data_IF_715923729869
#
_entry.id   IF_715923729869
#
_cell.length_a   1.000
_cell.length_b   1.000
_cell.length_c   1.000
_cell.angle_alpha   90.00
_cell.angle_beta   90.00
_cell.angle_gamma   90.00
#
_symmetry.space_group_name_H-M   'P 1'
#
loop_
_entity.id
_entity.type
_entity.pdbx_description
1 polymer ?
#
# COMPACT_ATOMS: atom_id res chain seq x y z
N UNK A 1 21.61 -9.58 -39.18
CA UNK A 1 20.18 -10.26 -38.36
C UNK A 1 19.86 -8.84 -37.54
N UNK A 2 19.07 -7.93 -37.94
CA UNK A 2 18.83 -6.42 -37.66
C UNK A 2 18.07 -6.30 -36.07
N UNK A 3 18.06 -5.23 -35.35
CA UNK A 3 17.67 -4.89 -33.96
C UNK A 3 15.89 -5.73 -33.91
N UNK A 4 15.26 -5.46 -35.25
CA UNK A 4 14.12 -6.33 -35.26
C UNK A 4 14.02 -7.69 -34.58
N UNK A 5 14.65 -8.14 -34.78
CA UNK A 5 15.24 -9.83 -33.97
C UNK A 5 15.22 -9.97 -32.43
N UNK A 6 16.03 -9.00 -31.43
CA UNK A 6 15.98 -8.55 -30.59
C UNK A 6 14.74 -8.31 -29.34
N UNK A 7 13.68 -7.22 -30.03
CA UNK A 7 12.46 -6.58 -29.48
C UNK A 7 11.70 -7.91 -29.40
N UNK A 8 11.92 -8.47 -30.28
CA UNK A 8 10.70 -10.06 -30.02
C UNK A 8 11.07 -10.88 -28.99
N UNK A 9 12.15 -11.22 -29.17
CA UNK A 9 12.57 -12.15 -27.94
C UNK A 9 12.27 -11.76 -26.63
N UNK A 10 12.06 -10.27 -26.05
CA UNK A 10 12.42 -9.65 -24.44
C UNK A 10 10.45 -9.57 -24.59
N UNK A 11 10.26 -9.20 -26.09
CA UNK A 11 8.57 -8.90 -25.79
C UNK A 11 8.04 -10.35 -25.67
N UNK A 12 8.33 -11.61 -26.85
CA UNK A 12 8.18 -12.60 -26.02
C UNK A 12 8.34 -13.43 -24.92
N UNK A 13 9.34 -13.10 -24.13
CA UNK A 13 10.11 -13.31 -23.14
C UNK A 13 8.94 -12.97 -21.90
N UNK A 14 8.57 -11.56 -22.03
CA UNK A 14 7.87 -10.90 -21.05
C UNK A 14 5.87 -11.46 -21.32
N UNK A 15 5.53 -11.68 -22.60
CA UNK A 15 4.34 -12.02 -22.76
C UNK A 15 4.34 -13.15 -21.73
N UNK A 16 5.07 -14.61 -22.03
CA UNK A 16 5.15 -15.86 -21.80
C UNK A 16 5.13 -15.82 -20.16
N UNK A 17 5.66 -14.75 -19.99
CA UNK A 17 5.96 -14.80 -18.20
C UNK A 17 4.74 -14.11 -17.32
N UNK A 18 4.41 -12.97 -18.16
CA UNK A 18 3.07 -12.16 -17.83
C UNK A 18 1.58 -12.95 -17.69
N UNK A 19 1.83 -13.88 -19.24
CA UNK A 19 0.22 -14.29 -19.27
C UNK A 19 0.05 -15.30 -18.08
N UNK A 20 0.56 -16.18 -17.17
CA UNK A 20 0.40 -16.94 -16.23
C UNK A 20 0.08 -15.71 -15.14
N UNK A 21 0.08 -14.42 -15.03
CA UNK A 21 0.07 -13.68 -13.77
C UNK A 21 -1.06 -12.36 -14.39
N UNK A 22 -2.28 -12.62 -14.70
CA UNK A 22 -2.94 -11.25 -15.22
C UNK A 22 -3.13 -10.31 -14.84
N UNK A 23 -1.96 -9.93 -15.42
CA UNK A 23 -1.65 -7.87 -15.25
C UNK A 23 -1.02 -8.05 -16.90
N UNK A 24 -1.95 -7.11 -17.93
CA UNK A 24 -1.93 -6.45 -19.04
C UNK A 24 -1.14 -5.41 -18.98
N UNK A 25 -0.13 -4.65 -19.48
CA UNK A 25 0.52 -3.33 -19.32
C UNK A 25 0.77 -3.29 -21.04
N UNK A 26 0.34 -2.29 -21.32
CA UNK A 26 0.66 -1.85 -22.75
C UNK A 26 2.26 -1.30 -23.17
N UNK A 27 3.10 -1.86 -23.68
CA UNK A 27 4.79 -1.66 -24.18
C UNK A 27 4.50 -0.59 -25.09
N UNK A 28 4.49 0.29 -25.26
CA UNK A 28 4.83 1.15 -26.54
C UNK A 28 6.27 2.26 -26.14
N UNK A 29 7.39 1.82 -25.89
CA UNK A 29 8.57 2.78 -26.43
C UNK A 29 10.00 2.85 -26.17
N UNK A 30 10.96 2.12 -26.98
CA UNK A 30 12.23 1.72 -26.15
C UNK A 30 12.81 3.02 -26.00
N UNK A 31 13.98 2.56 -24.99
CA UNK A 31 14.63 2.88 -24.40
C UNK A 31 14.84 2.74 -22.94
N UNK A 32 16.30 1.79 -22.78
CA UNK A 32 16.70 1.39 -21.57
C UNK A 32 15.74 1.11 -20.39
N UNK A 33 15.34 -0.14 -20.38
CA UNK A 33 14.11 -0.50 -19.30
C UNK A 33 14.89 -1.28 -18.02
N UNK A 34 15.00 -0.27 -16.66
CA UNK A 34 15.47 -1.20 -15.55
C UNK A 34 14.14 -1.82 -15.09
N UNK A 35 14.37 -2.79 -14.57
CA UNK A 35 12.89 -3.70 -14.05
C UNK A 35 13.55 -3.40 -12.32
N UNK A 36 12.78 -2.72 -11.39
CA UNK A 36 12.92 -3.59 -9.97
C UNK A 36 11.55 -4.09 -9.55
N UNK A 37 11.84 -5.63 -9.39
CA UNK A 37 10.78 -6.52 -8.42
C UNK A 37 11.62 -6.38 -6.97
N UNK A 38 10.99 -6.10 -6.12
CA UNK A 38 10.60 -5.85 -5.09
C UNK A 38 9.78 -6.86 -4.01
N UNK A 39 10.24 -7.79 -3.26
CA UNK A 39 9.51 -8.62 -2.42
C UNK A 39 10.00 -8.10 -1.03
N UNK A 40 8.72 -8.70 0.06
CA UNK A 40 8.99 -8.30 1.40
C UNK A 40 8.33 -7.27 2.20
N UNK A 41 8.10 -6.90 3.19
CA UNK A 41 8.01 -5.78 4.25
C UNK A 41 9.01 -4.70 4.76
N UNK A 42 9.72 -4.04 4.29
CA UNK A 42 10.71 -2.93 5.06
C UNK A 42 10.56 -2.44 5.82
N UNK A 43 10.57 -2.89 7.25
CA UNK A 43 11.37 -2.11 8.07
C UNK A 43 12.41 -1.15 8.29
N UNK A 44 12.17 0.41 8.59
CA UNK A 44 13.22 1.09 8.50
C UNK A 44 14.02 1.07 10.21
N UNK A 45 14.78 0.13 10.22
CA UNK A 45 15.52 0.02 11.64
C UNK A 45 16.44 1.59 11.71
N UNK A 46 16.04 2.36 12.56
CA UNK A 46 17.29 3.25 13.06
C UNK A 46 17.91 3.14 14.54
N UNK A 47 19.05 3.78 14.22
CA UNK A 47 20.19 2.98 15.41
C UNK A 47 19.58 4.42 16.34
N UNK A 48 19.21 4.07 18.10
CA UNK A 48 18.74 4.69 18.94
C UNK A 48 19.66 6.05 19.28
N UNK A 49 19.47 6.92 19.06
CA UNK A 49 20.29 7.96 19.65
C UNK A 49 19.52 8.75 21.08
N UNK A 50 19.09 9.12 22.09
CA UNK A 50 18.85 9.56 23.57
C UNK A 50 17.61 10.36 22.81
N UNK A 51 16.13 10.38 23.41
CA UNK A 51 14.82 11.00 23.16
C UNK A 51 15.23 12.24 23.92
N UNK A 52 14.61 13.98 23.42
CA UNK A 52 15.06 14.93 24.68
C UNK A 52 13.88 15.15 25.04
N UNK A 53 14.02 15.54 26.45
CA UNK A 53 12.72 15.69 27.58
C UNK A 53 11.07 15.80 26.71
N UNK A 54 10.26 15.38 27.38
CA UNK A 54 9.14 16.29 26.78
C UNK A 54 9.02 17.14 28.09
N UNK A 55 8.67 18.48 27.17
CA UNK A 55 7.71 19.43 27.91
C UNK A 55 7.31 20.56 26.36
N UNK A 56 6.16 21.07 26.32
CA UNK A 56 5.35 22.09 26.15
C UNK A 56 3.55 22.08 25.98
N UNK A 57 2.96 22.29 26.71
CA UNK A 57 1.16 22.16 26.72
C UNK A 57 1.04 23.82 25.87
N UNK A 58 0.68 23.35 24.87
CA UNK A 58 0.29 24.82 23.95
C UNK A 58 -1.15 24.81 23.91
N UNK A 59 -1.50 25.91 24.78
CA UNK A 59 -2.98 26.52 24.61
C UNK A 59 -2.89 27.57 23.81
N UNK A 60 -3.24 27.91 22.83
CA UNK A 60 -3.97 28.66 22.06
C UNK A 60 -4.22 28.28 20.93
N UNK A 61 -5.60 29.27 20.24
CA UNK A 61 -5.86 29.71 18.93
C UNK A 61 -6.07 29.21 17.82
N UNK A 62 -7.48 29.01 17.74
CA UNK A 62 -8.12 28.63 16.03
C UNK A 62 -7.39 29.75 15.02
N UNK A 63 -7.07 29.30 14.40
CA UNK A 63 -6.37 29.65 12.83
C UNK A 63 -6.62 28.78 11.58
N UNK A 64 -6.74 29.55 10.67
CA UNK A 64 -7.21 28.22 9.55
C UNK A 64 -6.07 28.17 9.00
N UNK A 65 -5.09 26.91 9.20
CA UNK A 65 -3.89 26.46 9.30
C UNK A 65 -4.29 25.40 8.13
N UNK A 66 -3.24 25.07 7.25
CA UNK A 66 -3.12 23.85 6.29
C UNK A 66 -2.75 23.00 7.39
N UNK A 67 -3.23 21.57 6.65
CA UNK A 67 -3.04 20.92 7.62
C UNK A 67 -1.45 20.35 7.47
N UNK A 68 -0.92 20.13 8.99
CA UNK A 68 0.60 19.95 8.70
C UNK A 68 0.94 18.79 7.33
N UNK A 69 1.49 18.63 7.35
CA UNK A 69 1.95 17.92 6.14
C UNK A 69 2.19 16.52 6.62
N UNK A 70 2.43 16.33 8.17
CA UNK A 70 3.06 14.98 9.03
C UNK A 70 1.47 14.72 9.51
N UNK A 71 0.25 14.75 9.37
CA UNK A 71 -0.42 14.44 9.84
C UNK A 71 -1.60 13.38 9.25
N UNK A 72 -1.75 12.31 9.78
CA UNK A 72 -2.55 10.78 8.91
C UNK A 72 -4.24 11.07 9.49
N UNK A 73 -4.81 10.60 8.41
CA UNK A 73 -6.24 10.83 8.57
C UNK A 73 -6.92 9.41 8.26
N UNK A 74 -7.83 9.00 8.71
CA UNK A 74 -8.69 8.29 8.53
C UNK A 74 -10.15 8.16 8.51
N UNK A 75 -10.48 7.63 6.85
CA UNK A 75 -11.93 8.24 6.67
C UNK A 75 -12.65 6.68 6.56
N UNK A 76 -13.85 6.48 6.91
CA UNK A 76 -14.32 5.04 6.82
C UNK A 76 -16.38 5.44 6.08
N UNK A 77 -16.61 5.14 5.20
CA UNK A 77 -18.04 5.36 5.24
C UNK A 77 -18.78 3.98 4.16
N UNK A 78 -19.68 4.62 3.35
CA UNK A 78 -20.48 3.70 2.24
C UNK A 78 -19.88 4.00 1.08
N UNK A 79 -19.41 2.70 0.68
CA UNK A 79 -19.69 2.75 -1.31
C UNK A 79 -20.61 2.33 -2.01
N UNK A 80 -21.25 3.21 -2.87
CA UNK A 80 -22.20 2.84 -3.76
C UNK A 80 -21.72 3.30 -5.41
N UNK A 81 -21.74 1.82 -5.92
CA UNK A 81 -21.40 1.88 -7.27
C UNK A 81 -22.08 1.01 -7.83
N UNK A 82 -22.80 1.25 -8.73
CA UNK A 82 -24.35 1.10 -9.54
C UNK A 82 -24.75 -0.37 -8.46
N UNK A 83 -24.51 -1.65 -9.54
CA UNK A 83 -24.82 -2.94 -8.80
C UNK A 83 -23.77 -3.23 -8.17
N UNK A 84 -22.72 -2.86 -8.73
CA UNK A 84 -21.16 -3.65 -8.38
C UNK A 84 -20.86 -3.71 -6.93
N UNK A 85 -21.24 -2.43 -6.40
CA UNK A 85 -20.94 -1.74 -4.74
C UNK A 85 -22.11 -1.71 -4.40
N UNK A 86 -22.73 -1.82 -3.70
CA UNK A 86 -24.06 -1.83 -2.99
C UNK A 86 -24.38 -0.98 -1.25
N UNK A 87 -24.23 -0.54 -0.93
CA UNK A 87 -23.28 -0.14 0.17
C UNK A 87 -22.16 -0.63 1.04
N UNK A 88 -20.98 -1.14 0.37
CA UNK A 88 -20.24 -1.99 0.67
C UNK A 88 -19.34 -0.96 1.78
N UNK A 89 -18.64 -0.94 2.32
CA UNK A 89 -17.50 -0.29 3.28
C UNK A 89 -16.54 0.19 2.39
N UNK A 90 -16.19 1.22 3.10
CA UNK A 90 -14.74 1.70 1.63
C UNK A 90 -14.39 2.76 3.04
N UNK A 91 -12.56 2.57 3.31
CA UNK A 91 -11.63 3.17 3.73
C UNK A 91 -10.75 4.01 3.35
N UNK A 92 -10.59 5.07 3.59
CA UNK A 92 -9.60 5.73 3.10
C UNK A 92 -8.06 6.16 4.16
N UNK A 93 -7.07 6.26 3.70
CA UNK A 93 -6.36 6.00 4.83
C UNK A 93 -5.27 7.22 3.76
N UNK A 94 -5.00 8.07 4.65
CA UNK A 94 -4.01 9.68 4.30
C UNK A 94 -3.30 9.69 5.21
N UNK A 95 -1.92 8.91 4.84
CA UNK A 95 -0.60 9.27 6.25
C UNK A 95 -0.21 10.76 6.15
N UNK A 96 -0.33 11.93 4.82
CA UNK A 96 0.68 12.65 4.87
C UNK A 96 -0.40 14.07 5.00
N UNK A 97 -1.36 13.80 5.14
CA UNK A 97 -2.15 14.93 4.85
C UNK A 97 -2.52 15.36 3.21
N UNK A 98 -3.22 16.27 2.75
CA UNK A 98 -3.62 16.67 1.40
C UNK A 98 -3.13 17.84 0.32
N UNK A 99 -2.11 17.35 0.75
CA UNK A 99 -0.66 17.73 0.02
C UNK A 99 -0.91 17.47 -1.73
N UNK A 100 -0.13 17.67 -2.60
CA UNK A 100 -0.14 17.40 -4.07
C UNK A 100 1.23 16.63 -3.96
N UNK A 101 0.92 15.35 -4.50
CA UNK A 101 1.84 13.87 -4.54
C UNK A 101 1.75 13.22 -3.10
N UNK A 102 1.24 13.95 -2.39
CA UNK A 102 0.80 13.42 -0.60
C UNK A 102 0.07 11.63 -1.15
N UNK A 103 0.65 10.40 -0.41
CA UNK A 103 0.19 9.16 -0.48
C UNK A 103 -1.38 9.41 0.04
N UNK A 104 -2.25 8.53 -0.70
CA UNK A 104 -3.29 7.96 -0.04
C UNK A 104 -3.65 6.53 -0.86
N UNK A 105 -4.32 6.03 0.05
CA UNK A 105 -5.01 4.44 -0.22
C UNK A 105 -6.37 4.55 0.17
N UNK A 106 -6.89 3.42 -0.73
CA UNK A 106 -8.26 3.50 -0.80
C UNK A 106 -8.64 1.96 -0.28
N UNK A 107 -9.44 1.26 0.90
CA UNK A 107 -9.41 -0.11 0.93
C UNK A 107 -11.22 -0.38 0.54
N UNK A 108 -11.82 -1.15 -0.52
CA UNK A 108 -12.80 -1.46 -0.21
C UNK A 108 -13.47 -3.49 -0.99
N UNK A 109 -14.50 -3.40 -0.54
CA UNK A 109 -14.93 -4.38 -1.40
C UNK A 109 -15.91 -4.71 -2.05
N UNK A 110 -16.17 -5.34 -3.32
CA UNK A 110 -17.22 -5.29 -4.56
C UNK A 110 -18.33 -6.05 -3.59
N UNK A 111 -19.62 -5.92 -4.11
CA UNK A 111 -20.56 -6.78 -3.84
C UNK A 111 -20.63 -8.25 -3.96
N UNK A 112 -19.94 -8.97 -4.68
CA UNK A 112 -19.36 -10.14 -5.02
C UNK A 112 -17.96 -10.56 -3.86
N UNK A 113 -17.67 -9.86 -3.05
CA UNK A 113 -16.81 -9.93 -1.91
C UNK A 113 -15.20 -9.76 -2.37
N UNK A 114 -15.07 -9.72 -3.74
CA UNK A 114 -13.22 -9.10 -4.02
C UNK A 114 -13.18 -7.67 -3.02
N UNK A 115 -12.22 -7.66 -2.72
CA UNK A 115 -11.00 -6.79 -2.00
C UNK A 115 -10.25 -5.96 -2.93
N UNK A 116 -10.56 -4.52 -2.81
CA UNK A 116 -9.86 -3.41 -3.59
C UNK A 116 -9.02 -3.05 -2.66
N UNK A 117 -7.78 -3.50 -2.81
CA UNK A 117 -6.31 -2.79 -1.89
C UNK A 117 -5.75 -1.80 -3.22
N UNK A 118 -6.42 0.22 -3.01
CA UNK A 118 -5.47 0.32 -4.22
C UNK A 118 -4.69 1.77 -3.30
N UNK A 119 -3.49 1.91 -3.79
CA UNK A 119 -2.69 3.50 -3.18
C UNK A 119 -2.38 4.22 -4.53
N UNK A 120 -2.00 5.60 -4.47
CA UNK A 120 -2.22 5.97 -5.08
C UNK A 120 -1.48 7.44 -4.36
N UNK A 121 -1.19 8.84 -5.48
CA UNK A 121 -0.94 10.00 -4.89
C UNK A 121 -1.99 10.84 -5.50
N UNK A 122 -2.14 11.49 -4.28
CA UNK A 122 -2.82 13.23 -4.62
C UNK A 122 -2.68 13.85 -6.25
N UNK A 123 -3.01 13.72 -7.27
CA UNK A 123 -2.87 14.55 -8.77
C UNK A 123 -2.67 15.63 -8.95
N UNK A 124 -4.01 16.60 -7.78
CA UNK A 124 -4.34 17.85 -8.05
C UNK A 124 -4.61 18.02 -6.89
N UNK A 125 -4.49 19.40 -6.33
CA UNK A 125 -5.08 19.76 -5.07
C UNK A 125 -5.59 21.39 -5.29
N UNK A 126 -6.90 21.95 -5.13
CA UNK A 126 -7.29 23.12 -4.83
C UNK A 126 -8.33 23.19 -3.67
N UNK A 127 -7.57 24.32 -2.56
CA UNK A 127 -7.56 24.90 -1.58
C UNK A 127 -8.66 26.15 -1.65
N UNK A 128 -9.66 25.88 -1.15
CA UNK A 128 -10.89 27.38 -1.15
C UNK A 128 -10.94 27.58 -0.49
N UNK A 129 -10.64 28.48 1.01
CA UNK A 129 -11.45 28.99 2.14
C UNK A 129 -11.37 27.74 3.39
N UNK A 130 -10.09 26.65 2.78
CA UNK A 130 -9.96 25.59 3.98
C UNK A 130 -10.43 24.42 3.77
N UNK A 131 -11.48 24.19 2.55
CA UNK A 131 -12.11 23.27 1.90
C UNK A 131 -11.08 22.49 0.70
N UNK A 132 -10.55 21.40 0.94
CA UNK A 132 -9.53 20.93 0.29
C UNK A 132 -10.46 19.80 -0.84
N UNK A 133 -10.14 20.43 -2.73
CA UNK A 133 -10.23 19.31 -3.15
C UNK A 133 -9.38 18.94 -4.04
N UNK A 134 -9.61 17.45 -3.72
CA UNK A 134 -8.20 16.39 -4.56
C UNK A 134 -8.31 15.47 -5.58
N UNK A 135 -8.04 15.42 -6.12
CA UNK A 135 -7.97 14.23 -7.36
C UNK A 135 -6.99 12.88 -7.10
N UNK A 136 -7.48 11.93 -6.95
CA UNK A 136 -6.34 10.62 -7.42
C UNK A 136 -6.93 9.76 -8.04
N UNK A 137 -6.16 8.88 -9.02
CA UNK A 137 -6.64 7.79 -9.94
C UNK A 137 -5.99 6.45 -9.04
N UNK A 138 -7.13 5.64 -9.05
CA UNK A 138 -7.02 4.10 -8.81
C UNK A 138 -6.98 3.22 -10.07
N UNK A 139 -6.15 2.73 -10.76
CA UNK A 139 -6.35 2.23 -11.95
C UNK A 139 -7.28 3.18 -12.92
N UNK A 140 -8.40 2.33 -13.32
CA UNK A 140 -9.54 2.72 -14.39
C UNK A 140 -10.84 4.21 -13.68
N UNK A 141 -10.72 4.56 -12.34
CA UNK A 141 -11.29 4.92 -11.81
C UNK A 141 -10.64 5.97 -10.92
N UNK A 142 -11.25 7.28 -11.58
CA UNK A 142 -11.18 8.42 -10.51
C UNK A 142 -12.08 9.00 -9.53
N UNK A 143 -11.41 9.34 -8.42
CA UNK A 143 -12.02 9.75 -6.84
C UNK A 143 -12.04 11.43 -7.24
N UNK A 144 -12.90 11.93 -6.93
CA UNK A 144 -12.86 13.28 -6.54
C UNK A 144 -13.00 14.12 -5.21
N UNK A 145 -12.24 14.09 -4.02
CA UNK A 145 -12.80 14.29 -3.12
C UNK A 145 -12.49 15.56 -2.54
N UNK A 146 -13.81 15.74 -1.71
CA UNK A 146 -14.32 17.29 -1.01
C UNK A 146 -13.68 16.94 0.21
N UNK A 147 -13.02 17.70 1.06
CA UNK A 147 -12.64 17.47 2.65
C UNK A 147 -12.94 18.37 2.83
N UNK A 148 -13.97 18.50 4.18
CA UNK A 148 -14.52 19.60 4.95
C UNK A 148 -13.37 20.72 5.44
N UNK A 149 -13.50 21.85 5.90
CA UNK A 149 -12.55 22.52 6.43
C UNK A 149 -12.43 22.01 7.96
N UNK A 150 -13.30 21.71 8.83
CA UNK A 150 -13.03 20.90 10.33
C UNK A 150 -12.41 19.62 9.98
N UNK A 151 -12.01 18.89 8.98
CA UNK A 151 -10.91 17.93 8.31
C UNK A 151 -11.77 16.60 8.89
N UNK A 152 -13.88 16.68 9.52
CA UNK A 152 -14.11 15.79 9.73
C UNK A 152 -14.72 14.76 9.15
N UNK A 153 -15.49 15.64 7.57
CA UNK A 153 -15.67 14.31 6.89
C UNK A 153 -15.37 14.68 5.59
N UNK A 154 -15.11 13.59 4.99
CA UNK A 154 -14.52 13.47 3.20
C UNK A 154 -15.55 12.63 2.21
N UNK A 155 -16.09 13.78 1.29
CA UNK A 155 -16.79 13.24 0.89
C UNK A 155 -17.02 13.19 -0.70
N UNK A 156 -17.23 11.96 -1.34
CA UNK A 156 -16.35 11.12 -2.65
C UNK A 156 -17.19 10.85 -3.53
N UNK A 157 -16.58 11.52 -4.78
CA UNK A 157 -17.12 11.21 -5.62
C UNK A 157 -16.21 10.13 -6.98
N UNK A 158 -16.81 8.96 -7.01
CA UNK A 158 -16.37 8.55 -7.98
C UNK A 158 -16.99 8.09 -9.30
N UNK A 159 -15.63 8.29 -10.34
CA UNK A 159 -15.77 8.59 -12.01
C UNK A 159 -15.00 7.17 -12.41
N UNK A 160 -15.87 6.63 -13.56
CA UNK A 160 -14.98 5.97 -14.61
C UNK A 160 -14.05 6.75 -16.00
N UNK A 161 -14.13 5.75 -17.00
CA UNK A 161 -13.48 6.78 -18.24
C UNK A 161 -14.36 7.00 -19.19
N UNK A 162 -15.77 6.10 -18.94
CA UNK A 162 -17.01 6.77 -19.77
C UNK A 162 -17.90 7.64 -19.22
N UNK A 163 -17.19 8.41 -18.57
CA UNK A 163 -17.91 9.92 -17.82
C UNK A 163 -19.27 9.55 -16.73
N UNK A 164 -19.21 8.08 -16.28
CA UNK A 164 -20.22 7.69 -15.16
C UNK A 164 -19.74 8.09 -14.12
N UNK A 165 -20.77 8.29 -12.60
CA UNK A 165 -20.15 8.75 -11.41
C UNK A 165 -21.09 8.32 -10.73
N UNK A 166 -20.75 8.42 -9.59
CA UNK A 166 -21.59 8.01 -8.37
C UNK A 166 -22.32 9.14 -7.95
N UNK A 167 -23.28 8.97 -6.85
CA UNK A 167 -23.74 10.22 -5.87
C UNK A 167 -22.40 10.82 -4.94
N UNK A 168 -22.12 11.91 -4.70
CA UNK A 168 -21.32 11.93 -3.52
C UNK A 168 -21.69 11.04 -2.53
N UNK A 169 -20.59 10.36 -1.33
CA UNK A 169 -20.88 9.72 -0.66
C UNK A 169 -19.91 10.29 0.77
N UNK A 170 -20.60 10.70 1.57
CA UNK A 170 -19.59 11.38 2.41
C UNK A 170 -19.08 10.00 3.27
N UNK A 171 -18.03 10.29 3.90
CA UNK A 171 -16.79 9.22 4.97
C UNK A 171 -16.32 10.45 6.24
N UNK A 172 -16.74 9.72 6.98
CA UNK A 172 -16.94 10.41 8.52
C UNK A 172 -14.91 9.54 9.20
N UNK A 173 -14.35 11.30 9.29
CA UNK A 173 -13.27 10.62 10.33
C UNK A 173 -13.21 9.76 11.56
N UNK A 174 -12.15 8.45 11.33
CA UNK A 174 -12.08 7.65 11.96
C UNK A 174 -11.11 7.75 13.05
N UNK A 175 -10.16 8.39 12.52
CA UNK A 175 -8.82 8.87 13.25
C UNK A 175 -8.11 10.17 12.39
N UNK A 176 -8.13 10.72 12.98
CA UNK A 176 -6.70 12.40 12.93
C UNK A 176 -5.58 12.21 13.98
N UNK A 177 -4.53 12.39 13.42
CA UNK A 177 -3.29 12.91 14.45
C UNK A 177 -2.89 13.53 14.14
N UNK A 178 -2.44 14.80 15.36
CA UNK A 178 -1.86 16.08 14.61
C UNK A 178 -0.36 16.20 15.06
N UNK A 179 0.39 15.12 14.82
CA UNK A 179 2.04 14.65 14.80
C UNK A 179 2.84 13.74 14.12
N UNK A 180 3.78 13.63 13.76
CA UNK A 180 4.37 12.78 12.66
C UNK A 180 4.34 11.48 13.01
N UNK A 181 3.80 11.11 11.74
CA UNK A 181 3.73 9.58 11.63
C UNK A 181 4.29 9.13 10.32
N UNK A 182 5.47 8.70 10.90
CA UNK A 182 6.57 8.40 9.71
C UNK A 182 6.44 7.46 9.25
N UNK A 183 5.54 6.23 9.26
CA UNK A 183 5.32 5.45 8.57
C UNK A 183 3.83 4.17 8.76
N UNK A 184 2.89 4.33 8.34
CA UNK A 184 1.78 3.62 8.75
C UNK A 184 1.49 2.12 7.69
N UNK A 185 1.31 0.96 8.53
CA UNK A 185 1.04 -0.32 7.90
C UNK A 185 -0.39 -0.36 7.74
N UNK A 186 -0.88 -0.79 6.68
CA UNK A 186 -2.31 -1.20 6.53
C UNK A 186 -2.28 -3.15 6.16
N UNK A 187 -2.98 -3.75 6.75
CA UNK A 187 -3.54 -5.02 6.60
C UNK A 187 -4.83 -5.20 6.05
N UNK A 188 -4.82 -5.83 5.15
CA UNK A 188 -6.05 -6.38 4.48
C UNK A 188 -6.62 -7.84 4.33
N UNK A 189 -7.39 -8.31 5.00
CA UNK A 189 -8.01 -9.81 4.57
C UNK A 189 -9.60 -10.12 4.68
N UNK A 190 -9.78 -11.19 5.42
CA UNK A 190 -11.19 -11.38 5.66
C UNK A 190 -11.88 -11.75 6.88
N UNK A 191 -13.07 -11.72 7.34
CA UNK A 191 -13.41 -11.92 8.40
C UNK A 191 -14.59 -13.13 8.36
N UNK A 192 -14.37 -13.83 8.98
CA UNK A 192 -15.29 -14.72 9.01
C UNK A 192 -16.00 -15.15 10.98
N UNK A 193 -17.03 -14.64 10.39
CA UNK A 193 -17.45 -14.95 12.45
C UNK A 193 -18.98 -15.49 12.25
N UNK A 194 -18.97 -16.74 12.68
CA UNK A 194 -20.52 -17.37 12.40
C UNK A 194 -21.08 -16.84 11.24
N UNK A 195 -22.68 -16.28 11.90
CA UNK A 195 -23.69 -15.62 10.79
C UNK A 195 -23.29 -14.42 10.55
N UNK A 196 -22.69 -13.71 11.49
CA UNK A 196 -22.66 -11.88 11.22
C UNK A 196 -21.67 -11.58 10.35
N UNK A 197 -20.58 -12.13 10.37
CA UNK A 197 -19.19 -12.13 9.52
C UNK A 197 -19.69 -12.52 8.35
N UNK A 198 -19.83 -12.92 6.67
CA UNK A 198 -19.88 -13.59 5.73
C UNK A 198 -18.49 -13.32 5.31
N UNK A 199 -16.88 -13.55 4.52
CA UNK A 199 -16.45 -13.24 4.07
C UNK A 199 -16.29 -11.61 3.78
N UNK A 200 -16.23 -10.80 4.96
CA UNK A 200 -16.53 -9.31 5.27
C UNK A 200 -14.82 -8.70 5.11
N UNK A 201 -14.49 -7.62 4.00
CA UNK A 201 -13.57 -7.18 4.35
C UNK A 201 -12.82 -6.72 5.73
N UNK A 202 -11.77 -6.38 5.88
CA UNK A 202 -10.87 -6.39 6.92
C UNK A 202 -10.28 -5.41 6.55
N UNK A 203 -9.78 -4.17 7.15
CA UNK A 203 -8.49 -2.93 6.82
C UNK A 203 -8.06 -2.92 8.59
N UNK A 204 -6.80 -3.29 9.08
CA UNK A 204 -6.23 -3.03 9.74
C UNK A 204 -5.23 -1.69 9.70
N UNK A 205 -5.75 -1.03 10.34
CA UNK A 205 -4.49 0.52 9.97
C UNK A 205 -3.13 0.01 11.27
N UNK A 206 -1.72 0.28 11.30
CA UNK A 206 -1.19 0.68 12.51
C UNK A 206 -0.85 1.77 12.26
N UNK A 207 -0.65 3.02 12.43
CA UNK A 207 0.13 4.42 12.25
C UNK A 207 1.37 4.41 12.29
N UNK A 208 2.09 3.73 13.40
CA UNK A 208 3.16 3.81 13.36
C UNK A 208 4.07 2.09 13.62
N UNK A 209 3.99 1.72 14.74
CA UNK A 209 4.23 0.55 14.88
C UNK A 209 3.30 -0.36 16.39
N UNK A 210 3.54 -1.59 16.46
CA UNK A 210 2.95 -2.45 17.68
C UNK A 210 4.04 -2.02 18.58
N UNK A 211 3.44 -1.83 19.45
CA UNK A 211 4.12 -0.87 20.72
C UNK A 211 2.88 -1.01 22.16
N UNK A 212 2.79 -1.22 23.19
CA UNK A 212 1.99 -0.46 24.37
C UNK A 212 1.53 0.77 24.32
N UNK A 213 0.16 0.83 24.17
CA UNK A 213 -0.09 2.56 24.24
C UNK A 213 -0.32 2.62 22.77
N UNK A 214 0.56 1.82 21.42
CA UNK A 214 0.05 3.03 19.93
C UNK A 214 -1.13 2.36 19.60
N UNK A 215 -1.58 3.09 18.83
CA UNK A 215 -2.86 3.24 18.11
C UNK A 215 -2.58 2.22 17.03
N UNK A 216 -4.38 1.77 17.00
CA UNK A 216 -4.60 0.43 15.96
C UNK A 216 -5.98 1.32 15.99
N UNK A 217 -6.19 1.07 14.51
CA UNK A 217 -7.59 0.95 13.82
C UNK A 217 -8.09 -0.80 13.04
N UNK A 218 -9.19 -0.95 13.81
CA UNK A 218 -9.76 -2.40 12.52
C UNK A 218 -11.08 -1.63 12.14
N UNK A 219 -11.53 -1.93 11.02
CA UNK A 219 -12.72 -1.25 10.03
C UNK A 219 -12.83 -2.54 9.35
N UNK A 220 -14.27 -2.75 9.53
CA UNK A 220 -15.24 -3.75 8.72
C UNK A 220 -16.56 -3.13 8.84
N UNK A 221 -17.02 -4.25 8.59
CA UNK A 221 -18.99 -4.46 8.02
C UNK A 221 -19.28 -5.56 8.32
N UNK A 222 -20.70 -5.49 9.09
CA UNK A 222 -21.20 -7.15 9.75
C UNK A 222 -21.74 -7.53 8.47
N UNK A 223 -21.92 -8.90 7.80
CA UNK A 223 -23.14 -8.87 7.36
C UNK A 223 -24.25 -8.87 7.39
N UNK A 224 -24.32 -9.39 8.89
CA UNK A 224 -25.79 -8.58 9.56
C UNK A 224 -25.09 -8.65 11.33
N UNK A 225 -25.56 -7.46 12.03
CA UNK A 225 -25.23 -7.47 13.80
C UNK A 225 -25.67 -8.32 14.58
N UNK A 226 -25.64 -8.33 15.42
CA UNK A 226 -26.74 -8.56 16.78
C UNK A 226 -28.19 -7.95 16.46
N UNK A 227 -28.19 -6.83 16.19
CA UNK A 227 -29.71 -6.10 16.41
C UNK A 227 -30.19 -6.87 14.37
N UNK A 228 -29.38 -7.25 14.15
CA UNK A 228 -30.24 -7.90 12.61
C UNK A 228 -29.95 -6.40 11.65
N UNK A 229 -29.51 -5.81 11.55
CA UNK A 229 -28.89 -4.95 10.89
C UNK A 229 -28.08 -5.15 9.99
N UNK A 230 -28.09 -5.40 8.59
CA UNK A 230 -26.83 -5.74 7.49
C UNK A 230 -26.14 -4.59 6.89
N UNK A 231 -24.98 -4.98 7.01
CA UNK A 231 -24.17 -4.14 6.28
C UNK A 231 -23.74 -2.70 7.24
N UNK A 232 -23.42 -3.00 8.38
CA UNK A 232 -23.74 -2.16 8.93
C UNK A 232 -21.88 -2.34 9.27
N UNK A 233 -21.63 -0.90 9.14
CA UNK A 233 -19.72 -0.72 9.69
C UNK A 233 -19.63 -0.86 10.79
N UNK A 234 -18.80 -1.31 11.63
CA UNK A 234 -18.03 -1.54 12.71
C UNK A 234 -16.40 -1.36 12.69
N UNK A 235 -16.49 -0.18 13.26
CA UNK A 235 -15.02 0.58 13.44
C UNK A 235 -15.05 0.89 14.65
N UNK A 236 -13.28 0.64 14.90
CA UNK A 236 -12.28 0.59 16.28
C UNK A 236 -10.98 0.98 16.28
N UNK A 237 -11.27 1.98 17.03
CA UNK A 237 -10.17 2.91 16.99
C UNK A 237 -9.92 2.85 18.77
N UNK A 238 -8.81 2.01 18.62
CA UNK A 238 -8.06 1.90 20.11
C UNK A 238 -6.42 1.76 20.18
N UNK A 239 -6.22 1.13 21.28
CA UNK A 239 -4.02 1.02 21.38
C UNK A 239 -4.17 0.00 21.80
N UNK A 240 -3.38 -0.69 21.16
CA UNK A 240 -2.36 -2.01 21.67
C UNK A 240 -2.31 -2.11 23.03
N UNK A 241 -2.15 -3.32 23.54
CA UNK A 241 -1.83 -3.98 25.12
C UNK A 241 -1.16 -5.14 24.40
N UNK A 242 -0.24 -5.34 26.12
CA UNK A 242 0.17 -7.01 26.05
C UNK A 242 1.07 -6.98 24.97
N UNK A 243 1.34 -5.80 24.09
CA UNK A 243 2.83 -6.07 23.48
C UNK A 243 3.77 -7.08 24.10
N UNK A 244 4.00 -8.32 23.22
CA UNK A 244 5.31 -9.08 23.40
C UNK A 244 5.99 -9.59 21.74
N UNK A 245 7.43 -9.55 22.19
CA UNK A 245 8.38 -9.96 21.22
C UNK A 245 8.46 -11.36 21.39
N UNK A 246 8.45 -12.51 20.20
CA UNK A 246 8.36 -14.25 20.46
C UNK A 246 9.68 -14.18 20.59
N UNK A 247 10.15 -15.94 20.95
CA UNK A 247 11.47 -15.84 20.49
C UNK A 247 11.79 -15.58 19.10
N UNK A 248 10.61 -16.35 18.12
CA UNK A 248 11.19 -16.25 16.67
C UNK A 248 11.10 -14.96 15.69
N UNK A 249 11.09 -13.57 16.85
CA UNK A 249 10.93 -12.29 16.59
C UNK A 249 9.82 -12.14 16.30
N UNK A 250 8.73 -12.80 16.21
CA UNK A 250 7.12 -12.24 15.82
C UNK A 250 6.87 -11.14 16.91
N UNK A 251 6.01 -10.31 16.68
CA UNK A 251 5.53 -9.24 17.70
C UNK A 251 3.92 -9.30 17.53
N UNK A 252 3.78 -9.68 19.23
CA UNK A 252 2.20 -10.47 19.47
C UNK A 252 1.66 -8.58 19.83
N UNK A 253 0.38 -8.74 19.53
CA UNK A 253 -0.47 -7.71 20.44
C UNK A 253 -2.19 -7.88 20.42
N UNK A 254 -2.67 -7.26 21.75
CA UNK A 254 -3.94 -7.65 21.81
C UNK A 254 -4.29 -5.86 21.76
N UNK A 255 -5.76 -6.04 21.23
CA UNK A 255 -6.86 -4.67 21.18
C UNK A 255 -8.45 -5.24 21.47
N UNK A 256 -8.81 -4.15 22.50
CA UNK A 256 -10.24 -4.85 22.01
C UNK A 256 -11.01 -3.67 21.51
N UNK A 257 -12.57 -3.69 21.69
CA UNK A 257 -14.08 -2.46 21.94
C UNK A 257 -14.57 -2.70 22.36
N UNK A 258 -14.54 -3.57 23.79
CA UNK A 258 -15.49 -3.58 25.23
C UNK A 258 -15.79 -5.05 24.86
N UNK A 259 -16.09 -5.31 23.55
CA UNK A 259 -17.07 -6.88 23.73
C UNK A 259 -16.27 -7.78 23.23
N UNK A 260 -15.42 -7.50 22.25
CA UNK A 260 -14.55 -8.30 21.34
C UNK A 260 -13.25 -7.92 21.75
N UNK A 261 -12.23 -9.10 22.23
CA UNK A 261 -10.63 -9.21 22.29
C UNK A 261 -9.84 -9.65 20.68
N UNK A 262 -9.57 -9.13 20.21
CA UNK A 262 -8.57 -8.71 18.68
C UNK A 262 -6.66 -9.13 18.92
N UNK A 263 -6.84 -10.39 18.88
CA UNK A 263 -5.33 -10.64 19.11
C UNK A 263 -4.51 -10.39 17.44
N UNK A 264 -3.73 -10.15 17.22
CA UNK A 264 -2.24 -9.95 16.41
C UNK A 264 -1.09 -9.84 16.60
N UNK A 265 -1.09 -10.97 15.50
CA UNK A 265 0.34 -11.91 15.45
C UNK A 265 1.03 -11.01 14.07
N UNK A 266 2.20 -10.21 14.16
CA UNK A 266 3.28 -9.52 13.11
C UNK A 266 4.38 -10.78 13.09
N UNK A 267 4.29 -11.63 12.38
CA UNK A 267 5.56 -12.50 11.64
C UNK A 267 6.39 -11.55 11.39
N UNK A 268 7.73 -12.06 11.91
CA UNK A 268 9.31 -11.41 11.19
C UNK A 268 9.65 -11.99 10.41
N UNK A 269 8.97 -11.98 8.78
CA UNK A 269 9.31 -12.54 8.04
C UNK A 269 10.56 -12.09 7.45
N UNK A 270 11.51 -12.25 8.18
CA UNK A 270 13.37 -12.02 7.73
C UNK A 270 13.14 -12.30 6.25
N UNK A 271 12.71 -12.66 5.20
CA UNK A 271 13.19 -12.59 4.29
C UNK A 271 12.55 -11.31 3.46
N UNK A 272 13.18 -10.14 3.20
CA UNK A 272 12.77 -9.59 1.64
C UNK A 272 14.25 -9.54 0.90
N UNK A 273 13.72 -10.27 -0.09
CA UNK A 273 14.62 -10.06 -1.18
C UNK A 273 14.34 -9.55 -2.53
N UNK A 274 15.43 -8.40 -2.76
CA UNK A 274 15.12 -7.35 -4.02
C UNK A 274 16.00 -8.32 -4.90
N UNK A 275 15.69 -8.17 -6.24
CA UNK A 275 16.15 -8.70 -7.49
C UNK A 275 15.76 -7.10 -8.36
N UNK A 276 17.11 -6.74 -8.90
CA UNK A 276 17.16 -5.63 -9.48
C UNK A 276 17.50 -6.51 -11.02
N UNK A 277 17.00 -6.30 -12.05
CA UNK A 277 17.11 -6.99 -13.62
C UNK A 277 17.50 -5.97 -14.34
N UNK A 278 19.02 -5.63 -15.03
CA UNK A 278 18.76 -4.79 -16.02
C UNK A 278 18.91 -5.22 -17.15
N UNK A 279 18.17 -4.74 -18.22
CA UNK A 279 18.70 -5.15 -19.66
C UNK A 279 19.06 -3.86 -20.34
N UNK A 280 19.73 -3.62 -20.96
CA UNK A 280 20.91 -2.67 -21.56
C UNK A 280 22.03 -3.04 -22.24
N UNK A 281 22.16 -1.87 -23.13
CA UNK A 281 23.76 -1.48 -24.01
C UNK A 281 23.98 0.16 -23.18
N UNK A 282 25.34 -0.44 -22.40
CA UNK A 282 26.02 0.90 -22.35
C UNK A 282 26.25 0.68 -20.66
N UNK A 283 26.89 2.04 -19.96
CA UNK A 283 27.21 2.77 -19.09
C UNK A 283 26.14 2.17 -18.01
N UNK A 284 26.21 2.06 -17.16
CA UNK A 284 25.21 1.33 -15.95
C UNK A 284 24.96 2.84 -14.67
N UNK A 285 23.86 3.59 -14.88
CA UNK A 285 23.88 4.73 -13.61
C UNK A 285 22.52 5.09 -12.81
N UNK A 286 22.14 3.54 -13.27
CA UNK A 286 20.43 3.20 -12.28
C UNK A 286 20.36 2.18 -11.65
N UNK A 287 21.28 1.35 -11.58
CA UNK A 287 21.18 -0.22 -10.59
C UNK A 287 22.26 0.56 -9.16
N UNK A 288 23.05 1.29 -9.33
CA UNK A 288 23.79 1.28 -8.04
C UNK A 288 22.84 2.32 -7.25
N UNK A 289 21.91 3.06 -7.95
CA UNK A 289 20.70 4.07 -6.98
C UNK A 289 19.74 3.74 -6.36
N UNK A 290 19.34 2.39 -7.42
CA UNK A 290 18.06 1.58 -6.84
C UNK A 290 18.54 0.90 -5.66
N UNK A 291 19.50 0.17 -5.73
CA UNK A 291 20.51 -0.49 -4.79
C UNK A 291 20.81 0.46 -3.22
N UNK A 292 21.30 1.38 -3.68
CA UNK A 292 21.43 2.95 -2.90
C UNK A 292 20.21 2.79 -1.93
N UNK A 293 19.01 2.53 -2.87
CA UNK A 293 17.27 3.35 -2.32
C UNK A 293 17.37 1.79 -1.23
N UNK A 294 17.05 0.77 -1.85
CA UNK A 294 16.74 -0.56 -1.19
C UNK A 294 17.64 -0.79 0.19
N UNK A 295 18.99 -0.14 0.31
CA UNK A 295 19.79 -0.78 1.41
C UNK A 295 20.07 0.23 2.08
N UNK A 296 20.09 1.82 1.78
CA UNK A 296 19.82 3.07 2.65
C UNK A 296 18.60 3.09 3.25
N UNK A 297 18.00 3.45 2.17
CA UNK A 297 16.83 4.10 2.70
C UNK A 297 15.25 3.14 2.71
N UNK A 298 15.42 1.88 2.47
CA UNK A 298 14.25 1.13 2.40
C UNK A 298 14.83 -0.59 3.47
N UNK A 299 15.57 -0.26 4.02
CA UNK A 299 16.22 -1.12 5.06
C UNK A 299 16.44 -2.67 4.59
N UNK A 300 16.93 -2.59 3.45
CA UNK A 300 16.89 -4.32 3.10
C UNK A 300 18.67 -4.28 3.66
N UNK A 301 19.05 -5.62 3.92
CA UNK A 301 20.38 -5.55 3.72
C UNK A 301 20.82 -5.63 2.55
N UNK A 302 22.46 -5.24 2.68
CA UNK A 302 23.09 -5.80 1.34
C UNK A 302 23.43 -7.07 0.62
N UNK A 303 23.15 -8.39 1.52
CA UNK A 303 23.30 -9.99 1.36
C UNK A 303 21.70 -10.06 0.70
N UNK A 304 21.08 -9.21 0.48
CA UNK A 304 19.51 -9.63 0.07
C UNK A 304 18.90 -8.87 -0.64
N UNK A 305 19.83 -8.01 -1.55
CA UNK A 305 19.54 -7.47 -2.60
C UNK A 305 20.50 -8.15 -3.79
N UNK A 306 19.97 -8.72 -4.94
CA UNK A 306 20.91 -9.65 -5.96
C UNK A 306 20.63 -8.70 -7.26
N UNK A 307 21.43 -7.91 -7.76
CA UNK A 307 21.05 -7.60 -9.05
C UNK A 307 21.93 -8.61 -10.05
N UNK A 308 21.13 -8.57 -11.25
CA UNK A 308 21.37 -8.94 -12.53
C UNK A 308 21.21 -8.64 -13.59
N UNK A 309 22.42 -8.47 -14.00
CA UNK A 309 22.97 -7.84 -15.15
C UNK A 309 22.94 -8.31 -16.31
N UNK A 310 22.40 -7.77 -17.87
CA UNK A 310 22.51 -8.56 -18.76
C UNK A 310 23.18 -7.40 -19.92
N UNK A 311 24.30 -7.68 -19.81
CA UNK A 311 24.66 -6.69 -21.53
C UNK A 311 24.05 -6.87 -22.83
N UNK A 312 23.65 -5.84 -23.57
CA UNK A 312 23.45 -6.82 -24.61
C UNK A 312 24.56 -5.92 -25.82
N UNK A 313 25.30 -5.68 -25.32
CA UNK A 313 26.31 -4.64 -26.31
C UNK A 313 27.51 -5.81 -26.75
N UNK A 314 27.62 -7.02 -25.26
CA UNK A 314 28.46 -8.12 -25.11
C UNK A 314 27.87 -9.42 -26.24
N UNK A 315 26.43 -9.67 -26.17
CA UNK A 315 26.10 -10.29 -27.00
C UNK A 315 26.90 -10.90 -28.70
N UNK A 316 27.36 -11.63 -28.84
CA UNK A 316 28.64 -11.90 -30.16
C UNK A 316 30.19 -11.80 -29.44
N UNK A 317 30.61 -11.57 -28.25
CA UNK A 317 32.24 -11.75 -27.87
C UNK A 317 31.68 -13.07 -26.89
N UNK A 318 32.22 -13.92 -27.39
CA UNK A 318 32.56 -15.23 -26.58
C UNK A 318 32.10 -15.43 -25.02
N UNK A 319 30.94 -15.60 -24.37
CA UNK A 319 30.79 -15.47 -22.84
C UNK A 319 29.84 -15.83 -22.39
N UNK A 320 28.42 -14.96 -23.10
CA UNK A 320 27.33 -15.02 -22.66
C UNK A 320 26.13 -15.59 -23.33
N UNK A 321 26.36 -16.82 -23.38
CA UNK A 321 25.29 -17.89 -24.23
C UNK A 321 24.47 -18.12 -23.37
N UNK A 322 23.28 -18.40 -23.89
CA UNK A 322 21.59 -18.99 -23.23
C UNK A 322 21.57 -19.22 -21.94
N UNK A 323 22.62 -19.97 -21.36
CA UNK A 323 22.55 -19.70 -19.68
C UNK A 323 22.17 -18.86 -18.72
N UNK A 324 22.10 -17.64 -19.12
CA UNK A 324 21.63 -16.53 -18.48
C UNK A 324 20.07 -16.24 -18.62
N UNK A 325 19.32 -16.74 -19.52
CA UNK A 325 18.00 -16.90 -19.32
C UNK A 325 17.31 -17.89 -18.68
N UNK A 326 17.90 -18.82 -18.91
CA UNK A 326 17.35 -19.89 -17.97
C UNK A 326 18.08 -20.01 -16.67
N UNK A 327 19.45 -19.16 -16.08
CA UNK A 327 19.40 -19.30 -14.98
C UNK A 327 18.17 -18.18 -14.26
N UNK A 328 17.98 -16.50 -14.89
CA UNK A 328 17.07 -15.72 -14.67
C UNK A 328 15.37 -16.21 -14.30
N UNK A 329 15.06 -17.34 -15.01
CA UNK A 329 14.10 -18.08 -15.38
C UNK A 329 14.01 -18.86 -13.38
N UNK A 330 15.41 -19.34 -13.49
CA UNK A 330 15.12 -20.46 -12.08
C UNK A 330 15.08 -19.31 -11.00
N UNK A 331 16.40 -18.31 -10.84
CA UNK A 331 16.13 -16.80 -9.75
C UNK A 331 14.82 -16.39 -9.75
N UNK A 332 13.87 -16.20 -10.83
CA UNK A 332 12.97 -15.20 -10.81
C UNK A 332 11.85 -16.34 -10.15
N UNK A 333 12.10 -18.21 -10.63
CA UNK A 333 10.84 -18.68 -10.49
C UNK A 333 11.18 -19.09 -8.98
N UNK A 334 12.58 -19.25 -8.22
CA UNK A 334 12.83 -19.36 -6.84
C UNK A 334 12.32 -17.63 -5.85
N UNK A 335 12.66 -16.72 -6.43
CA UNK A 335 12.23 -15.65 -5.98
C UNK A 335 10.25 -15.79 -5.92
N UNK A 336 9.69 -16.06 -6.82
CA UNK A 336 8.43 -16.08 -7.16
C UNK A 336 7.82 -17.51 -5.38
N UNK A 337 8.48 -18.15 -5.77
CA UNK A 337 7.94 -19.67 -4.92
C UNK A 337 8.29 -19.19 -3.50
N UNK A 338 9.36 -18.33 -3.25
CA UNK A 338 9.68 -18.65 -1.43
C UNK A 338 8.78 -17.46 -0.87
N UNK A 339 8.15 -16.81 -1.49
CA UNK A 339 6.88 -15.92 -1.47
C UNK A 339 5.71 -16.32 -0.78
N UNK A 340 5.26 -15.72 0.15
CA UNK A 340 3.66 -16.27 1.47
C UNK A 340 2.93 -15.01 1.05
N UNK A 341 2.15 -15.74 1.39
CA UNK A 341 0.56 -14.57 1.20
C UNK A 341 0.88 -13.27 2.21
N UNK A 342 1.08 -12.38 1.70
CA UNK A 342 1.09 -10.92 2.14
C UNK A 342 2.46 -10.24 1.74
N UNK A 343 3.27 -10.37 0.77
CA UNK A 343 4.06 -9.94 -0.36
C UNK A 343 3.22 -8.98 -1.51
N UNK A 344 4.25 -7.83 -1.55
CA UNK A 344 3.95 -6.85 -2.58
C UNK A 344 4.57 -7.43 -3.41
N UNK A 345 3.78 -7.72 -5.20
CA UNK A 345 4.37 -7.79 -6.00
C UNK A 345 3.85 -6.32 -6.96
N UNK A 346 5.18 -5.34 -7.51
CA UNK A 346 4.97 -4.55 -7.92
C UNK A 346 5.72 -4.50 -9.56
#
# INVERSE_FOLDING_TARGET
MTEYSYVNIAQDFMEDVFIKSRSQLLLSSLAASLFLLVYGTARSQRRRGPLPPASTVYKGEKRNLSPPSLAMYIYGGKLNWFQTAVNENIIFVVPAGFALNDPICAYWQWTTKVNVCSSGVIDSVTNTGGKYQVNISFGQFLFNIIVASDFETLTVTMRNPKGDHSKPMPLDRQYGNFGEVPSTSVYTGKLNWLKNAQNEMITLVIPVDISNGAHVGLYYEWTVDSAGVKKKNHYINTIFREVTTLPNGDVKGTFDDGVYTFEVTMHDDQQVTALIVRFSAGTDHGTPLVQDMLTKHLGFAQSDVEVYFLDLSKQGASGQDPPAVATFKIKFTALLTGASAGDATS
#
